data_IF_851292900277
#
_entry.id   IF_851292900277
#
_cell.length_a   1.000
_cell.length_b   1.000
_cell.length_c   1.000
_cell.angle_alpha   90.00
_cell.angle_beta   90.00
_cell.angle_gamma   90.00
#
_symmetry.space_group_name_H-M   'P 1'
#
loop_
_entity.id
_entity.type
_entity.pdbx_description
1 polymer ?
#
# COMPACT_ATOMS: atom_id res chain seq x y z
N UNK A 1 9.65 -32.53 -17.76
CA UNK A 1 9.70 -33.13 -16.97
C UNK A 1 8.02 -32.24 -15.99
N UNK A 2 6.46 -32.77 -16.37
CA UNK A 2 6.13 -32.03 -16.01
C UNK A 2 5.94 -33.03 -14.49
N UNK A 3 5.65 -32.26 -13.27
CA UNK A 3 5.51 -32.52 -11.96
C UNK A 3 4.01 -32.80 -11.84
N UNK A 4 3.76 -33.94 -11.62
CA UNK A 4 2.03 -33.88 -11.06
C UNK A 4 1.95 -33.84 -9.78
N UNK A 5 1.68 -32.87 -9.37
CA UNK A 5 1.55 -32.48 -8.41
C UNK A 5 0.15 -32.52 -7.55
N UNK A 6 -1.05 -33.52 -7.98
CA UNK A 6 -2.23 -34.03 -8.23
C UNK A 6 -1.78 -35.63 -6.86
N UNK A 7 -0.92 -35.89 -6.89
CA UNK A 7 -0.56 -37.45 -5.90
C UNK A 7 0.34 -37.11 -4.55
N UNK A 8 0.07 -36.09 -3.16
CA UNK A 8 0.40 -36.34 -2.46
C UNK A 8 -0.43 -36.04 -1.09
N UNK A 9 -1.08 -37.75 -0.95
CA UNK A 9 -1.36 -37.84 0.41
C UNK A 9 -1.10 -37.41 1.77
N UNK A 10 -1.02 -36.09 1.57
CA UNK A 10 -0.34 -35.12 3.12
C UNK A 10 -1.86 -34.31 3.39
N UNK A 11 -2.47 -34.61 3.18
CA UNK A 11 -3.94 -34.04 3.13
C UNK A 11 -4.82 -33.95 4.10
N UNK A 12 -4.84 -34.77 5.21
CA UNK A 12 -5.72 -35.30 6.61
C UNK A 12 -5.79 -34.22 7.28
N UNK A 13 -5.03 -33.07 7.83
CA UNK A 13 -5.10 -32.12 8.62
C UNK A 13 -5.93 -30.67 8.14
N UNK A 14 -6.08 -30.60 6.65
CA UNK A 14 -7.06 -29.40 6.10
C UNK A 14 -8.46 -29.63 5.42
N UNK A 15 -8.53 -31.42 5.87
CA UNK A 15 -9.71 -32.31 4.95
C UNK A 15 -10.69 -31.77 6.38
N UNK A 16 -10.15 -30.91 7.35
CA UNK A 16 -11.29 -30.49 8.00
C UNK A 16 -11.02 -29.16 8.74
N UNK A 17 -10.84 -28.03 7.52
CA UNK A 17 -11.05 -26.73 7.54
C UNK A 17 -12.26 -26.34 8.13
N UNK A 18 -12.14 -25.70 9.10
CA UNK A 18 -13.76 -25.13 9.20
C UNK A 18 -13.83 -23.18 8.84
N UNK A 19 -14.38 -22.55 8.26
CA UNK A 19 -14.02 -21.02 7.75
C UNK A 19 -14.67 -20.39 9.19
N UNK A 20 -15.37 -21.30 9.94
CA UNK A 20 -16.02 -20.28 11.09
C UNK A 20 -15.18 -20.06 12.21
N UNK A 21 -14.37 -21.21 12.17
CA UNK A 21 -13.13 -21.21 13.07
C UNK A 21 -11.68 -20.87 13.17
N UNK A 22 -11.17 -20.81 11.60
CA UNK A 22 -10.76 -19.96 10.90
C UNK A 22 -11.06 -18.11 11.06
N UNK A 23 -12.57 -18.01 11.09
CA UNK A 23 -12.97 -16.68 11.28
C UNK A 23 -12.32 -15.91 12.84
N UNK A 24 -12.90 -17.09 13.64
CA UNK A 24 -12.23 -16.95 15.42
C UNK A 24 -10.87 -16.59 15.77
N UNK A 25 -10.28 -17.09 14.56
CA UNK A 25 -8.70 -17.63 14.64
C UNK A 25 -7.96 -15.74 14.44
N UNK A 26 -8.94 -15.45 13.03
CA UNK A 26 -8.17 -14.09 12.39
C UNK A 26 -8.64 -12.62 13.50
N UNK A 27 -9.86 -12.95 14.28
CA UNK A 27 -10.26 -12.21 15.44
C UNK A 27 -9.09 -12.05 16.74
N UNK A 28 -8.40 -13.24 17.34
CA UNK A 28 -7.07 -12.87 17.96
C UNK A 28 -6.51 -12.59 17.56
N UNK A 29 -6.38 -12.38 16.43
CA UNK A 29 -5.17 -11.00 15.38
C UNK A 29 -5.26 -10.19 15.62
N UNK A 30 -6.70 -9.50 15.92
CA UNK A 30 -7.24 -8.46 15.59
C UNK A 30 -7.14 -8.03 14.00
N UNK A 31 -7.48 -8.97 13.19
CA UNK A 31 -7.46 -9.00 11.39
C UNK A 31 -9.03 -9.27 11.43
N UNK A 32 -9.65 -8.29 10.25
CA UNK A 32 -11.08 -8.24 10.07
C UNK A 32 -11.14 -8.59 8.17
N UNK A 33 -10.13 -8.10 7.79
CA UNK A 33 -9.92 -7.75 6.27
C UNK A 33 -8.56 -8.43 6.06
N UNK A 34 -8.20 -8.74 4.47
CA UNK A 34 -7.12 -8.69 3.60
C UNK A 34 -7.34 -7.50 3.30
N UNK A 35 -5.72 -7.54 2.43
CA UNK A 35 -5.80 -5.70 1.52
C UNK A 35 -4.62 -6.43 0.44
N UNK A 36 -4.80 -5.69 -1.04
CA UNK A 36 -3.18 -5.88 -1.66
C UNK A 36 -1.97 -5.74 -0.83
N UNK A 37 -1.78 -4.00 0.03
CA UNK A 37 -0.41 -3.68 0.68
C UNK A 37 -0.09 -5.27 1.71
N UNK A 38 -0.80 -5.61 2.30
CA UNK A 38 -0.72 -7.24 2.85
C UNK A 38 -0.03 -8.36 1.88
N UNK A 39 -0.36 -8.26 0.85
CA UNK A 39 -0.37 -9.75 0.32
C UNK A 39 1.40 -9.09 -0.60
N UNK A 40 1.40 -7.94 -0.34
CA UNK A 40 2.58 -7.33 -1.38
C UNK A 40 4.09 -7.42 -0.06
N UNK A 41 3.81 -7.98 0.84
CA UNK A 41 4.85 -8.02 2.05
C UNK A 41 5.10 -9.54 1.77
N UNK A 42 6.57 -9.96 2.59
CA UNK A 42 6.93 -11.48 3.15
C UNK A 42 6.18 -12.27 4.09
N UNK A 43 5.68 -13.27 4.46
CA UNK A 43 5.11 -13.98 5.27
C UNK A 43 5.77 -13.25 6.98
N UNK A 44 6.97 -13.52 6.68
CA UNK A 44 7.96 -12.52 8.05
C UNK A 44 6.82 -11.21 7.97
N UNK A 45 7.15 -10.31 7.20
CA UNK A 45 6.67 -8.48 7.29
C UNK A 45 5.41 -8.63 7.62
N UNK A 46 4.67 -9.90 7.04
CA UNK A 46 3.22 -9.62 7.06
C UNK A 46 2.79 -10.15 9.05
N UNK A 47 3.85 -11.23 9.05
CA UNK A 47 3.49 -11.51 10.56
C UNK A 47 3.55 -10.70 11.82
N UNK A 48 4.44 -9.90 11.52
CA UNK A 48 4.87 -8.94 12.50
C UNK A 48 4.23 -7.68 12.24
N UNK A 49 3.81 -7.33 11.33
CA UNK A 49 3.25 -6.16 10.64
C UNK A 49 1.20 -5.84 11.42
N UNK A 50 1.14 -7.40 11.33
CA UNK A 50 -0.53 -7.25 11.22
C UNK A 50 -0.66 -8.79 12.38
N UNK A 51 -0.03 -9.56 12.43
CA UNK A 51 -0.62 -10.30 13.38
C UNK A 51 0.56 -10.01 14.87
N UNK A 52 1.59 -9.07 15.16
CA UNK A 52 2.28 -8.89 16.48
C UNK A 52 2.34 -8.02 16.26
N UNK A 53 2.47 -6.81 15.49
CA UNK A 53 2.56 -4.81 16.30
C UNK A 53 1.18 -4.62 16.38
N UNK A 54 0.85 -4.04 17.19
CA UNK A 54 -0.61 -3.40 17.13
C UNK A 54 -0.77 -2.08 15.99
N UNK A 55 -2.03 -1.86 16.54
CA UNK A 55 -2.11 -0.57 15.28
C UNK A 55 -1.08 1.11 15.43
N UNK A 56 -0.30 1.37 16.91
CA UNK A 56 0.35 2.34 17.56
C UNK A 56 1.90 1.96 16.55
N UNK A 57 2.39 0.38 17.11
CA UNK A 57 3.38 0.21 16.63
C UNK A 57 3.75 0.11 15.03
N UNK A 58 2.10 0.00 14.40
CA UNK A 58 2.35 0.10 12.43
C UNK A 58 2.24 1.68 12.01
N UNK A 59 1.21 2.33 12.90
CA UNK A 59 1.68 3.33 12.35
C UNK A 59 3.14 4.40 12.70
N UNK A 60 3.37 3.84 13.66
CA UNK A 60 4.75 4.56 14.34
C UNK A 60 6.19 3.74 13.10
N UNK A 61 5.59 2.86 12.69
CA UNK A 61 6.86 2.31 11.98
C UNK A 61 6.65 2.35 10.17
N UNK A 62 5.78 3.24 9.64
CA UNK A 62 5.41 3.50 8.76
C UNK A 62 5.72 5.56 8.42
N UNK A 63 5.63 5.84 10.30
CA UNK A 63 5.89 7.42 10.40
C UNK A 63 7.11 7.77 9.45
N UNK A 64 6.55 8.88 8.37
CA UNK A 64 8.21 9.23 7.40
C UNK A 64 7.73 10.57 6.85
N UNK A 65 8.69 11.37 6.51
CA UNK A 65 8.14 12.44 5.51
C UNK A 65 7.49 12.23 4.35
N UNK A 66 8.12 11.14 3.74
CA UNK A 66 7.30 10.47 2.18
C UNK A 66 5.95 10.25 2.25
N UNK A 67 5.67 9.87 3.89
CA UNK A 67 4.46 9.64 3.71
C UNK A 67 3.65 10.45 4.13
N UNK A 68 4.04 11.53 4.94
CA UNK A 68 3.59 12.84 5.00
C UNK A 68 3.07 14.00 3.94
N UNK A 69 4.50 13.47 3.03
CA UNK A 69 4.09 14.67 1.88
C UNK A 69 3.26 13.79 0.85
N UNK A 70 2.80 12.46 0.79
CA UNK A 70 1.91 11.80 -0.40
C UNK A 70 0.98 11.82 0.33
N UNK A 71 0.44 11.95 1.35
CA UNK A 71 -0.25 12.32 2.07
C UNK A 71 -1.00 13.95 1.85
N UNK A 72 -0.43 15.03 2.33
CA UNK A 72 -0.52 16.11 1.41
C UNK A 72 -0.95 16.22 0.32
N UNK A 73 -0.27 15.95 -0.85
CA UNK A 73 0.05 16.11 -1.97
C UNK A 73 -1.62 15.09 -2.43
N UNK A 74 -1.73 13.70 -1.89
CA UNK A 74 -3.12 13.15 -2.38
C UNK A 74 -4.44 14.24 -2.17
N UNK A 75 -4.02 14.45 -0.68
CA UNK A 75 -5.28 15.40 -0.47
C UNK A 75 -5.32 16.53 -1.03
N UNK A 76 -4.58 17.16 -1.44
CA UNK A 76 -4.56 18.47 -2.13
C UNK A 76 -5.29 18.10 -3.27
N UNK A 77 -4.80 17.07 -4.42
CA UNK A 77 -5.31 16.91 -5.61
C UNK A 77 -6.54 16.26 -5.56
N UNK A 78 -6.92 15.38 -4.50
CA UNK A 78 -8.22 15.32 -4.25
C UNK A 78 -9.55 16.15 -3.78
N UNK A 79 -8.71 17.16 -2.77
CA UNK A 79 -10.20 18.35 -2.73
C UNK A 79 -10.28 19.42 -4.05
N UNK A 80 -8.93 18.81 -5.16
CA UNK A 80 -9.12 20.03 -6.51
C UNK A 80 -10.11 18.81 -7.40
N UNK A 81 -9.63 17.51 -7.56
CA UNK A 81 -10.03 16.85 -8.98
C UNK A 81 -11.77 16.16 -8.52
N UNK A 82 -11.89 15.75 -7.19
CA UNK A 82 -13.17 15.01 -6.61
C UNK A 82 -14.53 15.89 -6.27
N UNK A 83 -15.68 15.28 -6.72
CA UNK A 83 -16.30 15.90 -6.47
C UNK A 83 -16.82 14.93 -5.38
N UNK A 84 -16.76 13.72 -4.89
CA UNK A 84 -16.67 13.02 -3.31
C UNK A 84 -15.67 12.58 -3.01
N UNK A 85 -15.66 12.87 -1.62
CA UNK A 85 -14.79 11.81 -1.06
C UNK A 85 -15.60 10.37 -0.20
N UNK A 86 -14.58 9.73 0.53
CA UNK A 86 -15.31 8.52 1.50
C UNK A 86 -14.75 8.54 2.60
N UNK A 87 -15.10 8.85 3.83
CA UNK A 87 -14.75 8.39 4.83
C UNK A 87 -15.07 7.14 5.64
N UNK A 88 -14.16 6.31 5.63
CA UNK A 88 -14.86 5.13 5.77
C UNK A 88 -15.91 4.87 4.52
N UNK A 89 -17.11 4.25 4.90
CA UNK A 89 -18.06 3.84 3.61
C UNK A 89 -18.89 5.65 3.89
N UNK A 90 -18.94 6.37 4.15
CA UNK A 90 -19.73 7.73 4.03
C UNK A 90 -19.33 8.61 3.17
N UNK A 91 -20.28 8.62 1.84
CA UNK A 91 -19.89 9.38 1.13
C UNK A 91 -20.45 11.12 1.66
N UNK A 92 -19.00 12.12 0.55
CA UNK A 92 -18.93 13.29 1.22
C UNK A 92 -18.81 13.88 -0.08
N UNK A 93 -20.20 15.14 -0.44
CA UNK A 93 -19.65 16.03 -1.03
C UNK A 93 -18.26 17.19 -0.66
N UNK A 94 -17.29 17.01 -1.54
CA UNK A 94 -16.44 18.34 -2.06
C UNK A 94 -16.45 19.61 -1.85
N UNK A 95 -16.83 20.54 -0.98
CA UNK A 95 -16.61 21.81 -1.52
C UNK A 95 -15.37 22.38 -2.64
N UNK A 96 -16.03 22.71 -3.61
CA UNK A 96 -14.42 23.24 -4.39
C UNK A 96 -14.19 24.46 -4.41
N UNK A 97 -12.80 24.43 -4.22
CA UNK A 97 -12.30 25.67 -3.48
C UNK A 97 -11.13 25.81 -5.13
N UNK A 98 -10.31 26.62 -4.72
CA UNK A 98 -9.47 27.54 -5.58
C UNK A 98 -8.22 26.63 -4.91
N UNK A 99 -7.47 26.36 -6.18
CA UNK A 99 -6.57 25.87 -5.79
C UNK A 99 -5.37 26.33 -5.15
N UNK A 100 -4.79 27.31 -5.33
CA UNK A 100 -3.52 28.42 -4.34
C UNK A 100 -4.18 28.21 -2.64
N UNK A 101 -5.88 27.87 -2.46
CA UNK A 101 -6.41 27.85 -1.04
C UNK A 101 -6.24 26.60 -0.69
N UNK A 102 -6.24 25.51 -1.56
CA UNK A 102 -6.37 24.03 -0.93
C UNK A 102 -4.73 23.77 -0.57
N UNK A 103 -3.36 24.74 -1.47
CA UNK A 103 -2.02 24.38 -1.32
C UNK A 103 -1.76 24.84 0.08
N UNK A 104 -2.11 25.97 0.34
CA UNK A 104 -2.28 26.73 1.83
C UNK A 104 -2.22 26.09 2.77
N UNK A 105 -3.68 25.53 2.51
CA UNK A 105 -4.15 24.33 3.82
C UNK A 105 -3.03 23.42 3.97
N UNK A 106 -2.93 22.72 2.98
CA UNK A 106 -1.88 21.16 2.72
C UNK A 106 -1.01 21.64 3.15
N UNK A 107 -0.35 22.97 2.90
CA UNK A 107 1.50 23.20 3.32
C UNK A 107 1.14 23.43 4.84
N UNK A 108 0.33 23.95 5.93
CA UNK A 108 0.37 24.04 7.20
C UNK A 108 -0.19 22.60 7.63
N UNK A 109 -1.04 22.31 7.06
CA UNK A 109 -0.84 20.51 7.80
C UNK A 109 0.41 19.91 7.61
N UNK A 110 1.07 19.89 6.22
CA UNK A 110 2.31 19.44 5.98
C UNK A 110 3.69 19.69 7.05
N UNK A 111 3.37 21.25 7.65
CA UNK A 111 3.92 21.37 8.74
C UNK A 111 3.79 21.24 10.29
N UNK A 112 2.58 20.47 10.37
CA UNK A 112 2.12 19.72 11.99
C UNK A 112 2.96 18.29 11.57
N UNK A 113 3.98 18.10 10.57
CA UNK A 113 4.42 16.57 10.87
C UNK A 113 5.77 16.73 12.03
N UNK A 114 6.22 15.76 13.20
CA UNK A 114 7.05 15.72 14.03
C UNK A 114 8.15 14.97 13.29
N UNK A 115 9.42 15.02 12.69
CA UNK A 115 10.33 14.33 12.53
C UNK A 115 11.08 13.39 13.37
N UNK A 116 11.31 12.29 13.34
CA UNK A 116 11.82 11.23 13.88
C UNK A 116 12.78 11.82 14.60
N UNK A 117 14.00 12.03 13.29
CA UNK A 117 15.39 11.96 13.63
C UNK A 117 15.76 13.46 12.57
N UNK A 118 17.23 13.58 12.71
CA UNK A 118 18.13 14.32 11.86
C UNK A 118 17.63 14.78 10.81
N UNK A 119 17.59 13.09 10.23
CA UNK A 119 18.00 12.97 8.36
C UNK A 119 16.28 13.11 7.98
N UNK A 120 15.49 12.74 8.69
CA UNK A 120 13.95 12.52 8.09
C UNK A 120 13.40 14.30 8.46
N UNK A 121 13.80 15.17 9.42
CA UNK A 121 13.64 16.49 9.64
C UNK A 121 14.81 16.93 8.35
N UNK A 122 15.14 17.00 8.03
CA UNK A 122 16.31 17.71 6.65
C UNK A 122 15.40 17.14 5.10
N UNK A 123 15.01 16.15 5.03
CA UNK A 123 14.18 15.41 4.51
C UNK A 123 12.85 16.01 4.21
N UNK A 124 12.00 16.37 5.21
CA UNK A 124 10.83 16.83 5.65
C UNK A 124 11.12 18.74 5.19
N UNK A 125 11.92 19.38 5.50
CA UNK A 125 12.38 20.39 5.21
C UNK A 125 12.83 20.47 3.78
N UNK A 126 13.75 19.58 3.06
CA UNK A 126 13.76 19.75 1.30
C UNK A 126 12.20 19.62 0.57
N UNK A 127 11.83 18.86 1.20
CA UNK A 127 10.43 18.39 0.57
C UNK A 127 9.50 19.42 0.46
N UNK A 128 9.54 20.06 1.33
CA UNK A 128 8.50 21.97 1.51
C UNK A 128 8.90 22.54 0.52
N UNK A 129 10.10 22.52 -0.11
CA UNK A 129 10.73 23.47 -0.85
C UNK A 129 9.98 23.13 -2.40
N UNK A 130 9.62 22.02 -3.18
CA UNK A 130 9.02 21.79 -4.16
C UNK A 130 7.57 20.71 -4.03
N UNK A 131 6.90 21.23 -2.85
CA UNK A 131 6.11 20.26 -2.45
C UNK A 131 4.58 20.97 -3.37
N UNK A 132 4.56 22.22 -3.38
CA UNK A 132 3.50 23.00 -3.91
C UNK A 132 3.39 23.12 -5.71
N UNK A 133 4.86 22.45 -6.19
CA UNK A 133 4.90 21.90 -7.45
C UNK A 133 4.45 20.81 -7.96
N UNK A 134 4.74 19.38 -7.42
CA UNK A 134 3.80 18.01 -6.66
C UNK A 134 2.85 18.42 -6.96
N UNK A 135 2.24 19.26 -5.92
CA UNK A 135 0.62 19.32 -5.81
C UNK A 135 0.29 19.81 -6.84
N UNK A 136 0.90 20.65 -7.91
CA UNK A 136 0.58 21.49 -9.38
C UNK A 136 0.55 20.43 -10.35
N UNK A 137 1.66 19.55 -10.42
CA UNK A 137 1.79 18.26 -11.17
C UNK A 137 0.85 17.56 -11.33
N UNK A 138 0.43 16.95 -10.30
CA UNK A 138 -0.06 15.85 -9.70
C UNK A 138 -1.86 16.48 -10.16
N UNK A 139 -2.47 17.95 -9.68
CA UNK A 139 -3.39 18.01 -10.54
C UNK A 139 -3.63 18.12 -11.76
N UNK A 140 -2.09 18.60 -12.32
CA UNK A 140 -2.81 19.02 -14.12
C UNK A 140 -2.25 17.24 -14.88
N UNK A 141 -1.20 16.55 -14.28
CA UNK A 141 -1.53 14.76 -14.65
C UNK A 141 -3.22 14.52 -14.69
N UNK A 142 -3.88 14.71 -13.75
CA UNK A 142 -5.23 14.41 -13.45
C UNK A 142 -6.06 15.16 -14.03
N UNK A 143 -6.32 16.15 -14.84
CA UNK A 143 -6.63 16.71 -15.89
C UNK A 143 -6.71 16.22 -17.25
N UNK A 144 -5.47 15.82 -17.26
CA UNK A 144 -4.65 15.55 -18.59
C UNK A 144 -5.22 13.96 -18.48
N UNK A 145 -6.06 13.57 -17.45
CA UNK A 145 -6.58 12.02 -17.49
C UNK A 145 -7.86 12.16 -17.96
N UNK A 146 -8.66 13.49 -18.12
CA UNK A 146 -10.02 13.56 -18.34
C UNK A 146 -10.81 12.92 -17.69
N UNK A 147 -10.91 12.74 -16.31
CA UNK A 147 -12.01 12.00 -15.55
C UNK A 147 -13.73 12.19 -15.27
N UNK A 148 -13.38 13.60 -16.04
CA UNK A 148 -14.94 14.42 -15.97
C UNK A 148 -15.18 15.05 -15.07
N UNK A 149 -16.36 14.82 -14.09
CA UNK A 149 -17.22 15.92 -13.34
C UNK A 149 -17.15 15.32 -12.32
N UNK A 150 -17.69 13.95 -12.71
CA UNK A 150 -18.26 12.53 -11.00
C UNK A 150 -16.72 11.78 -10.95
N UNK A 151 -16.03 12.47 -9.93
CA UNK A 151 -14.74 11.66 -9.57
C UNK A 151 -14.40 11.64 -7.79
N UNK A 152 -14.63 10.23 -7.37
CA UNK A 152 -14.97 10.11 -6.34
C UNK A 152 -13.53 9.34 -5.49
N UNK A 153 -12.93 10.05 -4.77
CA UNK A 153 -11.74 9.82 -4.01
C UNK A 153 -11.45 8.91 -2.56
N UNK A 154 -10.61 8.14 -2.64
CA UNK A 154 -10.57 7.35 -1.25
C UNK A 154 -11.94 6.56 -0.97
N UNK A 155 -12.10 6.07 -2.28
CA UNK A 155 -13.53 4.62 -2.54
C UNK A 155 -12.94 3.53 -1.79
N UNK A 156 -13.80 2.59 -0.92
CA UNK A 156 -13.53 1.80 -0.47
C UNK A 156 -13.99 0.31 -1.65
N UNK A 157 -13.13 -0.20 -1.80
CA UNK A 157 -13.77 -1.12 -2.70
C UNK A 157 -13.55 -3.04 -2.16
N UNK A 158 -14.51 -3.48 -1.65
CA UNK A 158 -14.42 -4.89 -1.24
C UNK A 158 -14.89 -5.85 -1.99
N UNK A 159 -14.15 -7.20 -2.20
CA UNK A 159 -14.22 -8.26 -3.12
C UNK A 159 -14.01 -9.60 -2.27
N UNK A 160 -15.31 -10.31 -2.17
CA UNK A 160 -15.11 -11.98 -1.58
C UNK A 160 -14.78 -12.65 -2.73
N UNK A 161 -13.60 -13.57 -2.01
CA UNK A 161 -13.47 -14.58 -2.55
C UNK A 161 -13.49 -15.80 -2.06
N UNK A 162 -13.99 -16.73 -3.17
CA UNK A 162 -14.64 -18.28 -2.53
C UNK A 162 -13.52 -18.97 -1.72
N UNK A 163 -12.81 -18.89 -2.00
CA UNK A 163 -11.55 -19.43 -1.38
C UNK A 163 -10.59 -18.76 -0.09
N UNK A 164 -11.70 -17.85 0.35
CA UNK A 164 -10.72 -17.02 1.56
C UNK A 164 -11.88 -16.45 2.88
N UNK A 165 -11.73 -17.09 4.03
CA UNK A 165 -12.93 -16.33 5.03
C UNK A 165 -12.85 -14.72 5.28
N UNK A 166 -12.05 -14.06 5.37
CA UNK A 166 -11.87 -13.06 4.85
C UNK A 166 -12.09 -12.21 4.13
N UNK A 167 -12.83 -11.00 3.58
CA UNK A 167 -12.95 -10.26 2.51
C UNK A 167 -11.53 -9.51 2.00
N UNK A 168 -11.16 -9.37 0.97
CA UNK A 168 -10.35 -8.28 0.74
C UNK A 168 -10.98 -6.57 0.35
N UNK A 169 -10.40 -5.91 1.26
CA UNK A 169 -10.42 -4.48 1.19
C UNK A 169 -9.17 -3.74 0.49
N UNK A 170 -9.78 -2.97 -0.41
CA UNK A 170 -8.90 -1.78 -0.99
C UNK A 170 -9.52 -0.61 -0.85
N UNK A 171 -8.26 0.92 -1.26
CA UNK A 171 -8.77 1.97 -1.42
C UNK A 171 -8.37 2.89 -2.28
N UNK A 172 -9.03 3.08 -3.28
CA UNK A 172 -8.61 3.48 -4.50
C UNK A 172 -9.20 5.55 -4.39
N UNK A 173 -7.65 5.79 -5.02
CA UNK A 173 -7.47 7.10 -5.07
C UNK A 173 -7.43 8.04 -5.61
N UNK A 174 -8.44 7.68 -6.62
CA UNK A 174 -9.40 8.33 -7.48
C UNK A 174 -10.11 7.18 -8.45
N UNK A 175 -11.17 7.62 -8.37
CA UNK A 175 -12.34 6.79 -9.59
C UNK A 175 -13.31 7.51 -10.10
N UNK A 176 -13.74 7.19 -11.35
CA UNK A 176 -15.12 7.89 -12.19
C UNK A 176 -15.92 7.40 -11.99
N UNK A 177 -16.59 7.91 -11.22
CA UNK A 177 -18.10 6.98 -11.14
C UNK A 177 -19.03 6.94 -12.36
N UNK A 178 -19.17 7.48 -13.27
CA UNK A 178 -20.12 7.26 -14.38
C UNK A 178 -19.18 6.82 -15.68
N UNK A 179 -17.74 6.53 -15.63
CA UNK A 179 -16.90 6.12 -16.65
C UNK A 179 -16.04 4.70 -15.93
N UNK A 180 -15.34 4.59 -16.82
CA UNK A 180 -14.43 3.12 -16.60
C UNK A 180 -13.29 3.42 -16.17
N UNK A 181 -12.75 4.50 -15.75
CA UNK A 181 -10.90 4.81 -15.13
C UNK A 181 -11.59 4.66 -13.73
N UNK A 182 -10.32 4.00 -13.14
CA UNK A 182 -9.45 4.49 -11.97
C UNK A 182 -8.05 4.99 -11.71
N UNK A 183 -7.63 5.82 -10.54
CA UNK A 183 -6.09 6.29 -10.54
C UNK A 183 -5.96 5.79 -9.47
N UNK A 184 -4.85 5.60 -9.28
CA UNK A 184 -3.96 5.11 -8.20
C UNK A 184 -2.40 6.05 -8.37
N UNK A 185 -2.26 6.72 -7.15
CA UNK A 185 -1.05 7.89 -7.23
C UNK A 185 -0.31 7.47 -6.52
N UNK A 186 1.47 7.46 -6.72
CA UNK A 186 2.56 7.14 -6.28
C UNK A 186 2.99 8.39 -6.24
N UNK A 187 3.39 8.89 -5.27
CA UNK A 187 4.84 10.00 -5.03
C UNK A 187 6.25 9.41 -5.02
N UNK A 188 6.94 10.50 -5.70
CA UNK A 188 8.62 9.59 -5.57
C UNK A 188 9.40 11.60 -5.15
N UNK A 189 9.95 11.09 -4.14
CA UNK A 189 10.42 12.01 -3.37
C UNK A 189 12.36 12.08 -3.45
N UNK A 190 12.97 12.87 -3.56
CA UNK A 190 14.32 12.89 -3.11
C UNK A 190 14.70 12.24 -1.94
N UNK A 191 15.69 11.94 -1.78
CA UNK A 191 16.14 10.78 -0.41
C UNK A 191 17.51 11.68 0.08
N UNK A 192 18.18 11.96 1.39
CA UNK A 192 19.02 11.72 1.79
C UNK A 192 19.57 10.26 2.27
N UNK A 193 20.63 9.86 1.18
CA UNK A 193 21.85 8.39 1.37
C UNK A 193 22.47 8.69 2.04
N UNK A 194 23.33 7.55 2.50
CA UNK A 194 24.99 7.91 2.86
C UNK A 194 25.42 7.74 1.54
N UNK A 195 26.67 8.56 1.51
CA UNK A 195 27.43 8.18 0.00
C UNK A 195 28.31 7.27 0.13
N UNK A 196 28.35 6.28 -1.01
CA UNK A 196 29.62 5.65 -0.82
C UNK A 196 30.94 5.93 -1.22
N UNK A 197 30.90 6.88 -1.80
CA UNK A 197 31.89 7.56 -2.39
C UNK A 197 33.00 8.94 -1.76
N UNK A 198 32.06 9.23 -0.66
CA UNK A 198 32.16 10.79 0.30
C UNK A 198 31.39 10.54 1.79
N UNK A 199 32.57 11.00 2.74
CA UNK A 199 32.51 11.13 3.50
C UNK A 199 30.79 11.94 3.98
N UNK A 200 29.74 11.26 4.91
CA UNK A 200 28.32 11.61 4.95
C UNK A 200 27.45 11.25 3.96
N UNK A 201 26.38 12.28 3.72
CA UNK A 201 25.11 11.42 3.11
C UNK A 201 25.28 12.69 2.09
N UNK A 202 24.61 12.09 0.69
CA UNK A 202 24.33 13.07 -0.41
C UNK A 202 22.85 13.09 -0.69
N UNK A 203 22.21 13.70 -1.34
CA UNK A 203 20.76 14.17 -1.95
C UNK A 203 20.63 13.16 -3.09
N UNK A 204 19.97 11.80 -3.50
CA UNK A 204 19.37 11.57 -4.26
C UNK A 204 17.98 11.46 -5.21
N UNK A 205 18.26 12.08 -6.26
CA UNK A 205 17.17 12.94 -7.08
C UNK A 205 16.04 11.50 -7.19
N UNK A 206 14.85 12.05 -7.11
CA UNK A 206 13.84 11.19 -7.50
C UNK A 206 13.34 10.88 -9.02
N UNK A 207 13.80 9.92 -9.10
CA UNK A 207 12.93 9.82 -10.76
C UNK A 207 11.70 8.58 -11.13
N UNK A 208 10.94 9.07 -12.20
CA UNK A 208 9.75 8.51 -12.35
C UNK A 208 10.65 7.01 -13.27
N UNK A 209 9.65 5.85 -12.89
CA UNK A 209 9.85 4.60 -13.09
C UNK A 209 9.40 4.23 -14.54
N UNK A 210 10.77 3.67 -14.91
CA UNK A 210 10.32 3.42 -16.60
C UNK A 210 9.25 2.24 -16.77
N UNK A 211 9.34 1.50 -15.58
CA UNK A 211 8.33 0.54 -15.16
C UNK A 211 7.52 0.71 -13.54
N UNK A 212 6.20 -0.05 -13.55
CA UNK A 212 5.51 0.15 -12.19
C UNK A 212 5.98 -0.28 -11.95
N UNK A 213 6.33 -0.25 -10.56
CA UNK A 213 6.47 -1.61 -9.11
C UNK A 213 5.10 -2.16 -9.37
N UNK A 214 5.81 -3.91 -9.26
CA UNK A 214 4.76 -5.10 -9.04
C UNK A 214 3.61 -4.84 -7.85
N UNK A 215 4.73 -4.30 -6.61
CA UNK A 215 3.37 -4.02 -5.61
C UNK A 215 2.36 -2.91 -5.72
N UNK A 216 2.56 -2.14 -6.60
CA UNK A 216 1.77 -0.89 -7.24
C UNK A 216 0.68 -1.78 -8.33
N UNK A 217 0.98 -2.43 -9.01
CA UNK A 217 0.55 -3.53 -10.20
C UNK A 217 -0.35 -4.23 -9.03
N UNK A 218 -0.40 -4.91 -8.04
CA UNK A 218 -0.64 -5.85 -7.49
C UNK A 218 -2.46 -5.21 -6.81
N UNK A 219 -2.30 -3.43 -6.68
CA UNK A 219 -3.59 -2.97 -5.84
C UNK A 219 -3.93 -2.73 -7.72
N UNK A 220 -3.46 -2.21 -8.42
CA UNK A 220 -3.93 -1.90 -9.71
C UNK A 220 -4.79 -3.11 -9.75
N UNK A 221 -4.27 -4.70 -10.08
CA UNK A 221 -4.69 -5.32 -10.06
C UNK A 221 -6.68 -6.19 -9.24
N UNK A 222 -6.12 -6.07 -8.21
CA UNK A 222 -7.04 -6.22 -7.19
C UNK A 222 -8.19 -5.31 -7.66
N UNK A 223 -7.63 -3.79 -7.77
CA UNK A 223 -9.07 -2.59 -7.87
C UNK A 223 -9.70 -2.95 -9.34
N UNK A 224 -8.90 -3.49 -10.36
CA UNK A 224 -9.77 -3.57 -11.69
C UNK A 224 -10.46 -5.09 -11.52
N UNK A 225 -9.95 -5.93 -10.87
CA UNK A 225 -10.90 -7.28 -10.42
C UNK A 225 -12.02 -6.78 -9.36
N UNK A 226 -11.92 -6.32 -8.95
CA UNK A 226 -13.12 -5.78 -7.95
C UNK A 226 -13.99 -5.14 -8.64
N UNK A 227 -13.67 -4.01 -9.10
CA UNK A 227 -14.46 -2.65 -9.65
C UNK A 227 -14.82 -3.28 -11.60
N UNK A 228 -13.77 -3.44 -11.83
CA UNK A 228 -13.79 -3.93 -13.75
C UNK A 228 -13.04 -2.54 -14.24
N UNK A 229 -12.97 -1.79 -13.66
CA UNK A 229 -12.55 -0.51 -14.12
C UNK A 229 -11.10 -0.34 -14.56
N UNK A 230 -10.12 -0.03 -16.03
CA UNK A 230 -9.28 0.43 -16.23
C UNK A 230 -8.36 1.58 -15.42
N UNK A 231 -7.32 0.35 -14.91
CA UNK A 231 -6.65 1.32 -13.80
C UNK A 231 -5.50 2.39 -15.02
N UNK A 232 -5.34 3.21 -13.98
CA UNK A 232 -4.32 4.24 -14.60
C UNK A 232 -3.24 4.60 -13.36
N UNK A 233 -2.03 4.04 -13.60
CA UNK A 233 -0.91 4.40 -12.37
C UNK A 233 -0.46 4.92 -12.89
N UNK A 234 -0.66 6.20 -12.09
CA UNK A 234 0.42 7.70 -11.98
C UNK A 234 1.29 7.71 -10.73
N UNK A 235 2.84 7.64 -11.51
CA UNK A 235 3.51 8.59 -10.83
C UNK A 235 4.22 9.97 -10.82
N UNK A 236 3.95 11.03 -9.92
CA UNK A 236 4.80 11.97 -9.49
C UNK A 236 5.73 12.54 -9.16
N UNK A 237 6.66 13.27 -9.41
CA UNK A 237 7.78 13.52 -8.75
C UNK A 237 7.79 14.91 -9.13
N UNK A 238 9.08 15.61 -8.07
CA UNK A 238 9.24 17.30 -8.11
C UNK A 238 8.95 17.96 -9.99
N UNK A 239 9.58 17.27 -10.73
CA UNK A 239 9.79 17.42 -12.16
C UNK A 239 8.69 17.06 -12.97
N UNK A 240 7.90 16.11 -12.91
CA UNK A 240 6.98 15.49 -13.85
C UNK A 240 6.41 14.43 -13.40
N UNK A 241 5.18 13.98 -14.34
CA UNK A 241 4.54 12.72 -13.99
C UNK A 241 4.38 11.73 -15.46
N UNK A 242 4.60 10.29 -14.44
CA UNK A 242 4.38 9.61 -15.52
C UNK A 242 3.09 8.86 -15.20
N UNK A 243 2.55 8.06 -16.34
CA UNK A 243 0.91 7.36 -16.46
C UNK A 243 0.96 5.87 -17.33
N UNK A 244 1.03 4.90 -16.75
CA UNK A 244 1.20 3.68 -17.34
C UNK A 244 -0.50 3.32 -17.51
N UNK A 245 -0.74 2.67 -17.92
CA UNK A 245 -2.34 2.18 -18.98
C UNK A 245 -1.80 0.56 -19.52
N UNK A 246 -3.36 0.13 -19.27
CA UNK A 246 -3.25 -1.09 -20.50
C UNK A 246 -2.46 -1.21 -21.53
N UNK A 247 -2.71 -0.01 -22.72
CA UNK A 247 -2.17 0.27 -23.30
C UNK A 247 -1.03 0.63 -23.59
N UNK A 248 -0.08 1.32 -22.66
CA UNK A 248 1.26 1.62 -22.41
C UNK A 248 2.12 0.71 -21.94
N UNK A 249 1.36 -0.65 -20.71
CA UNK A 249 2.40 -1.28 -19.86
C UNK A 249 1.54 -2.69 -20.21
N UNK A 250 2.49 -3.75 -20.55
CA UNK A 250 1.93 -5.04 -20.95
C UNK A 250 1.52 -5.71 -19.03
N UNK A 251 2.16 -5.59 -17.73
CA UNK A 251 1.95 -5.14 -16.08
C UNK A 251 0.53 -5.27 -15.98
N UNK A 252 -0.31 -3.81 -16.77
CA UNK A 252 -1.48 -3.59 -16.31
C UNK A 252 -2.53 -4.01 -17.37
N UNK A 253 -2.55 -5.03 -18.49
CA UNK A 253 -3.34 -5.94 -19.09
C UNK A 253 -4.22 -6.83 -18.22
N UNK A 254 -5.18 -7.06 -18.99
CA UNK A 254 -6.46 -7.47 -17.88
C UNK A 254 -5.77 -9.41 -17.68
N UNK A 255 -5.02 -9.49 -18.56
CA UNK A 255 -4.42 -10.88 -18.60
C UNK A 255 -3.49 -10.96 -17.61
N UNK A 256 -2.13 -9.94 -17.45
CA UNK A 256 -1.79 -10.05 -16.45
C UNK A 256 -2.22 -9.76 -15.38
N UNK A 257 -3.36 -8.95 -15.28
CA UNK A 257 -3.87 -8.24 -14.04
C UNK A 257 -4.55 -9.75 -13.26
N UNK A 258 -4.78 -10.29 -14.21
CA UNK A 258 -6.37 -11.60 -13.83
C UNK A 258 -4.74 -12.61 -12.75
N UNK A 259 -3.93 -12.81 -13.78
CA UNK A 259 -2.74 -13.53 -13.58
C UNK A 259 -1.93 -13.05 -11.74
N UNK A 260 -1.50 -12.16 -11.23
CA UNK A 260 -1.21 -11.50 -10.57
C UNK A 260 -2.13 -11.24 -9.51
N UNK A 261 -3.73 -11.67 -10.09
CA UNK A 261 -4.67 -11.57 -8.78
C UNK A 261 -4.58 -12.84 -8.31
N UNK A 262 -4.51 -14.00 -8.97
CA UNK A 262 -4.57 -15.36 -8.77
C UNK A 262 -3.15 -15.59 -8.16
N UNK A 263 -2.25 -15.43 -8.27
CA UNK A 263 -0.86 -15.59 -7.22
C UNK A 263 -1.42 -14.34 -6.05
N UNK A 264 -1.60 -13.33 -5.77
CA UNK A 264 -2.10 -13.36 -4.38
C UNK A 264 -2.99 -13.51 -3.32
N UNK A 265 -4.02 -14.79 -4.48
CA UNK A 265 -4.82 -15.28 -4.13
C UNK A 265 -4.25 -16.53 -2.98
N UNK A 266 -3.77 -17.36 -3.72
CA UNK A 266 -2.66 -18.25 -3.29
C UNK A 266 -1.50 -18.15 -2.03
N UNK A 267 -0.92 -16.48 -2.02
CA UNK A 267 -0.76 -15.54 -0.97
C UNK A 267 -1.23 -15.74 0.47
N UNK A 268 -2.61 -15.38 0.28
CA UNK A 268 -3.63 -15.01 1.15
C UNK A 268 -3.83 -16.71 2.12
N UNK A 269 -4.49 -17.60 0.63
CA UNK A 269 -4.53 -18.87 1.15
C UNK A 269 -3.46 -19.79 1.82
N UNK A 270 -2.28 -19.47 1.20
CA UNK A 270 -1.16 -19.98 2.52
C UNK A 270 -1.20 -19.23 4.17
N UNK A 271 -1.75 -18.23 3.96
CA UNK A 271 -1.89 -17.11 5.26
C UNK A 271 -3.18 -18.00 6.08
N UNK A 272 -4.04 -17.92 5.62
CA UNK A 272 -5.27 -18.46 6.03
C UNK A 272 -5.11 -19.70 6.65
N UNK A 273 -3.98 -20.61 5.88
CA UNK A 273 -3.59 -21.50 6.39
C UNK A 273 -2.77 -21.55 7.58
N UNK A 274 -2.11 -20.90 7.69
CA UNK A 274 -1.14 -20.84 8.73
C UNK A 274 -1.59 -20.35 10.09
N UNK A 275 -2.95 -19.11 9.32
CA UNK A 275 -3.37 -18.90 11.07
C UNK A 275 -4.56 -19.90 11.70
N UNK A 276 -5.10 -21.07 10.65
CA UNK A 276 -6.04 -21.95 10.94
C UNK A 276 -5.23 -22.91 11.75
N UNK A 277 -4.21 -23.17 11.25
CA UNK A 277 -2.93 -24.39 11.47
C UNK A 277 -2.36 -24.14 13.14
N UNK A 278 -1.98 -22.32 13.46
CA UNK A 278 -1.33 -21.94 14.48
C UNK A 278 -2.66 -21.37 15.43
N UNK A 279 -3.92 -21.89 15.28
CA UNK A 279 -5.25 -21.36 16.08
C UNK A 279 -5.00 -19.93 16.50
N UNK A 280 -5.08 -19.14 15.66
CA UNK A 280 -4.41 -17.80 15.94
C UNK A 280 -3.10 -17.59 16.90
N UNK A 281 -2.19 -17.65 16.61
CA UNK A 281 -0.82 -17.99 17.96
C UNK A 281 0.31 -17.54 16.74
N UNK A 282 0.23 -16.03 17.24
CA UNK A 282 1.27 -15.08 16.24
C UNK A 282 2.68 -15.83 16.64
N UNK A 283 3.15 -16.51 17.70
CA UNK A 283 4.08 -17.24 18.28
C UNK A 283 4.28 -18.45 17.84
N UNK A 284 3.45 -19.09 17.43
CA UNK A 284 3.28 -20.42 16.62
C UNK A 284 3.65 -20.75 15.15
N UNK A 285 3.26 -19.71 14.85
CA UNK A 285 3.30 -19.13 13.10
C UNK A 285 4.82 -18.88 12.93
N UNK A 286 5.14 -18.18 14.21
CA UNK A 286 6.87 -17.71 14.02
C UNK A 286 7.75 -18.99 14.43
N UNK A 287 7.08 -20.02 14.29
CA UNK A 287 8.10 -21.23 14.46
C UNK A 287 7.82 -21.52 13.13
N UNK A 288 7.05 -21.48 12.03
CA UNK A 288 7.24 -21.81 10.93
C UNK A 288 7.22 -21.04 9.72
N UNK A 289 7.82 -19.63 10.11
CA UNK A 289 8.09 -18.51 9.31
C UNK A 289 9.33 -18.25 9.45
N UNK A 290 10.86 -18.13 8.99
CA UNK A 290 11.61 -17.24 9.42
C UNK A 290 11.79 -15.82 9.68
N UNK A 291 12.45 -15.09 10.68
CA UNK A 291 12.41 -13.67 11.01
C UNK A 291 12.53 -12.93 9.87
N UNK A 292 11.77 -12.19 9.53
CA UNK A 292 12.30 -10.43 8.34
C UNK A 292 13.30 -10.15 8.35
N UNK A 293 14.28 -10.20 7.08
CA UNK A 293 15.15 -9.72 6.36
C UNK A 293 15.64 -8.56 7.20
N UNK A 294 15.67 -7.80 8.51
CA UNK A 294 15.94 -6.30 9.28
C UNK A 294 16.60 -5.77 8.89
N UNK A 295 17.41 -6.28 7.76
CA UNK A 295 18.61 -5.46 7.04
C UNK A 295 17.97 -4.76 5.79
N UNK A 296 17.24 -4.86 5.45
CA UNK A 296 15.80 -4.71 3.97
C UNK A 296 15.36 -3.52 4.16
N UNK A 297 15.14 -2.78 2.92
CA UNK A 297 14.68 -1.45 2.27
C UNK A 297 13.39 -1.34 3.66
N UNK A 298 12.15 -2.59 3.71
CA UNK A 298 11.65 -2.38 4.76
C UNK A 298 11.69 -2.31 6.47
N UNK A 299 13.20 -2.42 6.63
CA UNK A 299 13.19 -1.81 8.03
C UNK A 299 14.47 -0.92 8.39
N UNK A 300 14.48 -0.40 6.67
CA UNK A 300 15.99 0.65 6.96
C UNK A 300 16.48 1.60 7.65
N UNK A 301 14.29 2.47 8.05
CA UNK A 301 14.44 3.47 8.30
C UNK A 301 13.60 3.30 10.08
N UNK A 302 13.18 2.20 10.52
CA UNK A 302 12.37 2.00 11.56
C UNK A 302 13.34 1.74 12.64
N UNK A 303 12.38 2.41 13.28
CA UNK A 303 13.25 2.56 14.95
C UNK A 303 13.39 1.76 15.95
N UNK A 304 14.87 1.76 16.43
CA UNK A 304 15.66 0.56 16.80
C UNK A 304 14.29 -0.46 17.96
N UNK A 305 13.70 0.19 18.54
CA UNK A 305 12.53 -0.65 19.62
C UNK A 305 11.73 -1.12 18.99
N UNK A 306 11.10 -0.73 17.68
CA UNK A 306 10.55 -1.37 17.02
C UNK A 306 10.87 -2.87 16.40
N UNK A 307 11.98 -2.53 15.95
CA UNK A 307 12.86 -3.68 15.32
C UNK A 307 12.93 -4.60 16.67
N UNK A 308 13.51 -4.05 17.56
CA UNK A 308 13.57 -5.27 18.73
C UNK A 308 11.92 -6.11 19.05
N UNK A 309 11.19 -5.47 19.22
CA UNK A 309 10.01 -6.11 19.48
C UNK A 309 9.61 -6.62 18.39
N UNK A 310 9.75 -6.33 17.19
CA UNK A 310 9.90 -7.36 15.94
C UNK A 310 10.41 -8.90 16.31
N UNK A 311 11.68 -8.56 16.35
CA UNK A 311 12.71 -9.78 16.84
C UNK A 311 12.02 -10.38 17.90
N UNK A 312 12.05 -9.96 18.73
CA UNK A 312 11.02 -10.44 20.14
C UNK A 312 10.50 -11.60 19.83
N UNK A 313 9.67 -11.74 18.67
CA UNK A 313 8.42 -12.99 18.35
C UNK A 313 8.94 -14.12 17.92
N UNK A 314 10.66 -14.21 17.38
CA UNK A 314 11.27 -15.51 17.20
C UNK A 314 12.16 -15.72 18.59
N UNK A 315 12.18 -14.86 19.60
CA UNK A 315 12.94 -15.55 20.97
C UNK A 315 12.25 -16.54 21.91
N UNK A 316 12.94 -17.64 21.40
CA UNK A 316 12.53 -18.66 22.39
C UNK A 316 11.84 -19.61 21.57
N UNK A 317 12.14 -19.33 20.00
CA UNK A 317 11.37 -20.08 18.71
C UNK A 317 12.19 -21.29 18.48
#
# INVERSE_FOLDING_TARGET
>A
MVIDLTKNNSTSALNNFDPDICIKYYEKLNLDHGSPSQTAQTNADWLVNYCWFDQTDRRNKNISFRMNAGVSIGRASQKYVSKYMYEAEKKMLIEKKNIDTIIKEEIAEYDKYQPHNQIDKEQHEDTKNYLVDMIKITCKALDDLKLGDEVASERYCTYKFKELVLDKIGRIDYEQMSGTKLVELKTKHRSKRKSDTKAGFSWVKAYLPKQPDINHVRQCAFYWYATKKIPHLLYVNQDNFNVFTPDTCELLTPEYMEFVVQQDLLVDKIRQNLVYLCRGSAKDMAKLIPPPDFSSYMWKDVQMDLIKKAASLWDNV
#
